data_IF_685169398084
#
_entry.id   IF_685169398084
#
_cell.length_a   1.000
_cell.length_b   1.000
_cell.length_c   1.000
_cell.angle_alpha   90.00
_cell.angle_beta   90.00
_cell.angle_gamma   90.00
#
_symmetry.space_group_name_H-M   'P 1'
#
loop_
_entity.id
_entity.type
_entity.pdbx_description
1 polymer ?
#
# COMPACT_ATOMS: atom_id res chain seq x y z
N UNK A 1 -8.94 -19.83 23.81
CA UNK A 1 -9.63 -20.14 22.37
C UNK A 1 -9.94 -21.24 22.32
N UNK A 2 -11.06 -22.10 22.16
CA UNK A 2 -11.36 -22.99 21.69
C UNK A 2 -10.81 -23.34 20.33
N UNK A 3 -9.71 -24.41 19.58
CA UNK A 3 -10.25 -23.92 18.28
C UNK A 3 -10.86 -24.22 16.99
N UNK A 4 -10.92 -23.65 16.11
CA UNK A 4 -11.92 -23.68 15.57
C UNK A 4 -12.92 -24.99 14.54
N UNK A 5 -13.75 -25.34 14.83
CA UNK A 5 -14.64 -26.16 13.89
C UNK A 5 -14.19 -25.92 12.68
N UNK A 6 -14.03 -27.30 11.90
CA UNK A 6 -14.15 -27.49 10.29
C UNK A 6 -15.30 -26.84 9.91
N UNK A 7 -15.95 -26.49 10.18
CA UNK A 7 -17.76 -25.82 9.33
C UNK A 7 -17.45 -24.25 9.53
N UNK A 8 -16.62 -23.60 10.75
CA UNK A 8 -16.62 -22.60 10.76
C UNK A 8 -15.37 -22.30 9.96
N UNK A 9 -14.15 -22.59 9.59
CA UNK A 9 -13.34 -22.63 8.80
C UNK A 9 -14.12 -22.87 7.33
N UNK A 10 -14.45 -23.55 6.92
CA UNK A 10 -15.07 -24.13 6.03
C UNK A 10 -16.09 -22.50 5.41
N UNK A 11 -16.50 -21.93 6.28
CA UNK A 11 -17.50 -20.47 6.01
C UNK A 11 -16.61 -19.14 6.09
N UNK A 12 -15.74 -19.24 7.34
CA UNK A 12 -14.78 -18.24 6.79
C UNK A 12 -13.89 -18.37 5.55
N UNK A 13 -13.59 -19.31 4.40
CA UNK A 13 -12.66 -19.61 3.79
C UNK A 13 -13.59 -19.37 2.51
N UNK A 14 -15.05 -19.45 2.71
CA UNK A 14 -15.99 -19.02 1.87
C UNK A 14 -16.48 -17.79 1.45
N UNK A 15 -16.65 -16.74 2.85
CA UNK A 15 -16.66 -15.76 3.03
C UNK A 15 -15.07 -14.72 2.26
N UNK A 16 -13.63 -15.45 2.89
CA UNK A 16 -12.83 -15.03 1.94
C UNK A 16 -12.99 -14.67 1.08
N UNK A 17 -13.23 -16.32 -0.06
CA UNK A 17 -12.91 -16.08 -1.35
C UNK A 17 -13.74 -15.09 -1.79
N UNK A 18 -15.29 -14.72 -1.45
CA UNK A 18 -16.17 -14.11 -1.94
C UNK A 18 -15.36 -12.39 -1.60
N UNK A 19 -14.81 -12.35 -1.21
CA UNK A 19 -14.70 -11.06 -0.46
C UNK A 19 -13.07 -10.68 -1.63
N UNK A 20 -12.44 -11.37 -1.50
CA UNK A 20 -11.01 -11.41 -2.26
C UNK A 20 -11.09 -12.07 -3.55
N UNK A 21 -11.44 -11.18 -4.74
CA UNK A 21 -11.16 -11.73 -6.13
C UNK A 21 -9.62 -10.78 -6.49
N UNK A 22 -9.22 -11.99 -6.62
CA UNK A 22 -7.83 -12.52 -7.33
C UNK A 22 -7.47 -12.07 -9.01
N UNK A 23 -7.45 -11.42 -9.58
CA UNK A 23 -7.28 -11.46 -10.57
C UNK A 23 -5.65 -12.11 -10.88
N UNK A 24 -5.75 -12.63 -12.34
CA UNK A 24 -4.53 -13.09 -12.69
C UNK A 24 -3.73 -12.24 -13.05
N UNK A 25 -2.37 -12.46 -13.00
CA UNK A 25 -1.26 -11.45 -13.12
C UNK A 25 -0.89 -10.83 -14.70
N UNK A 26 -1.12 -9.60 -14.54
CA UNK A 26 -1.46 -8.80 -15.60
C UNK A 26 0.27 -9.15 -17.02
N UNK A 27 -0.11 -9.37 -18.58
CA UNK A 27 0.19 -10.04 -19.22
C UNK A 27 1.62 -8.58 -19.40
N UNK A 28 1.18 -7.42 -19.22
CA UNK A 28 1.88 -6.29 -18.88
C UNK A 28 2.48 -5.63 -18.15
N UNK A 29 3.49 -4.86 -18.17
CA UNK A 29 4.04 -4.33 -16.95
C UNK A 29 3.15 -3.39 -16.17
N UNK A 30 3.05 -3.31 -15.33
CA UNK A 30 2.12 -2.15 -14.56
C UNK A 30 3.00 -0.55 -13.82
N UNK A 31 2.73 0.67 -14.01
CA UNK A 31 3.64 1.69 -14.02
C UNK A 31 3.77 1.48 -11.89
N UNK A 32 3.40 1.26 -11.16
CA UNK A 32 3.48 0.65 -9.91
C UNK A 32 2.22 -0.22 -9.49
N UNK A 33 3.03 -0.78 -7.99
CA UNK A 33 2.44 -1.63 -7.20
C UNK A 33 1.20 -0.70 -6.34
N UNK A 34 -0.23 -0.40 -5.72
CA UNK A 34 -0.43 -0.21 -4.66
C UNK A 34 -1.02 -1.14 -3.53
N UNK A 35 -0.33 -0.90 -2.88
CA UNK A 35 -0.34 -1.59 -1.64
C UNK A 35 -1.28 -0.15 -0.26
N UNK A 36 -2.91 -0.90 -0.25
CA UNK A 36 -3.70 -0.28 0.75
C UNK A 36 -3.06 -0.28 2.20
N UNK A 37 -3.01 0.42 3.26
CA UNK A 37 -3.42 0.32 4.43
C UNK A 37 -4.14 -0.82 4.84
N UNK A 38 -3.52 -1.26 5.74
CA UNK A 38 -4.36 -2.50 6.54
C UNK A 38 -3.27 -3.08 7.59
N UNK A 39 -3.85 -3.82 8.68
CA UNK A 39 -2.85 -4.43 9.82
C UNK A 39 -2.23 -5.86 9.20
N UNK A 40 -2.52 -6.39 8.17
CA UNK A 40 -1.92 -7.08 7.41
C UNK A 40 -0.01 -7.14 7.48
N UNK A 41 1.02 -7.33 7.80
CA UNK A 41 1.84 -7.03 7.75
C UNK A 41 2.64 -7.87 6.75
N UNK A 42 2.19 -9.02 6.35
CA UNK A 42 2.36 -10.57 5.28
C UNK A 42 2.49 -9.21 3.64
N UNK A 43 1.67 -8.63 3.27
CA UNK A 43 1.26 -8.12 2.14
C UNK A 43 2.43 -6.91 2.25
N UNK A 44 2.86 -5.92 2.71
CA UNK A 44 4.23 -4.87 1.96
C UNK A 44 4.89 -6.20 1.58
N UNK A 45 5.29 -7.50 2.32
CA UNK A 45 6.37 -8.30 1.49
C UNK A 45 5.87 -9.00 0.37
N UNK A 46 4.41 -9.46 0.30
CA UNK A 46 4.08 -9.73 -1.14
C UNK A 46 4.12 -8.32 -2.27
N UNK A 47 3.81 -7.49 -1.86
CA UNK A 47 4.48 -5.92 -2.64
C UNK A 47 5.74 -6.53 -3.20
N UNK A 48 6.48 -6.56 -2.30
CA UNK A 48 7.86 -6.51 -2.49
C UNK A 48 8.41 -7.35 -3.51
N UNK A 49 7.82 -8.87 -3.41
CA UNK A 49 7.89 -9.73 -4.25
C UNK A 49 7.22 -9.86 -5.83
N UNK A 50 6.11 -8.85 -6.09
CA UNK A 50 5.33 -8.55 -7.26
C UNK A 50 6.77 -7.71 -7.89
N UNK A 51 7.25 -6.69 -7.15
CA UNK A 51 8.05 -5.65 -8.03
C UNK A 51 9.24 -6.73 -8.43
N UNK A 52 9.60 -7.34 -7.27
CA UNK A 52 10.78 -8.33 -7.57
C UNK A 52 10.58 -8.91 -8.76
N UNK A 53 9.78 -9.38 -9.19
CA UNK A 53 8.88 -10.12 -10.41
C UNK A 53 8.75 -9.01 -11.95
N UNK A 54 9.61 -7.99 -11.57
CA UNK A 54 9.29 -7.17 -13.02
C UNK A 54 8.20 -6.49 -13.13
N UNK A 55 6.78 -6.57 -11.83
CA UNK A 55 5.60 -6.18 -12.60
C UNK A 55 5.63 -4.91 -12.45
N UNK A 56 6.14 -3.87 -11.87
CA UNK A 56 5.94 -2.86 -11.48
C UNK A 56 7.01 -2.07 -11.21
N UNK A 57 7.86 -1.30 -11.55
CA UNK A 57 9.17 -0.29 -11.01
C UNK A 57 9.01 0.52 -9.57
N UNK A 58 7.15 0.43 -9.42
CA UNK A 58 6.86 1.36 -8.15
C UNK A 58 6.45 0.90 -7.29
N UNK A 59 6.66 1.08 -6.05
CA UNK A 59 5.80 0.66 -4.77
C UNK A 59 5.17 1.87 -4.31
N UNK A 60 3.43 2.07 -3.92
CA UNK A 60 3.01 2.90 -3.02
C UNK A 60 2.31 2.30 -1.99
N UNK A 61 2.43 3.01 -1.12
CA UNK A 61 2.12 2.47 0.53
C UNK A 61 1.05 3.02 0.43
N UNK A 62 0.07 3.33 0.84
CA UNK A 62 -1.35 4.17 1.36
C UNK A 62 -1.49 3.40 2.82
N UNK A 63 -2.10 4.43 3.90
CA UNK A 63 -2.27 4.24 4.87
C UNK A 63 -1.84 5.50 6.05
N UNK A 64 -3.40 6.07 7.10
CA UNK A 64 -3.19 7.03 7.86
C UNK A 64 -3.10 6.18 9.02
N UNK A 65 -3.42 7.06 10.02
CA UNK A 65 -3.98 6.86 11.48
C UNK A 65 -5.37 6.86 11.26
N UNK A 66 -6.28 5.60 11.30
CA UNK A 66 -7.77 5.55 11.19
C UNK A 66 -8.34 4.49 12.47
N UNK A 67 -9.69 4.11 12.26
CA UNK A 67 -10.33 3.84 13.60
C UNK A 67 -10.12 2.33 13.92
N UNK A 68 -8.95 1.86 12.96
CA UNK A 68 -8.21 0.39 13.12
C UNK A 68 -7.02 0.53 13.71
N UNK A 69 -6.14 1.67 13.81
CA UNK A 69 -5.36 1.71 14.53
C UNK A 69 -5.20 1.29 16.57
N UNK A 70 -5.67 -0.09 16.18
CA UNK A 70 -5.22 -0.46 17.90
C UNK A 70 -3.56 -0.77 17.83
N UNK A 71 -3.04 0.35 18.60
CA UNK A 71 -1.91 0.53 19.69
C UNK A 71 -0.77 1.06 18.95
N UNK A 72 -1.07 1.17 17.56
CA UNK A 72 0.59 1.50 16.56
C UNK A 72 1.34 2.42 16.86
N UNK A 73 0.58 3.46 17.45
CA UNK A 73 1.08 5.19 17.96
C UNK A 73 1.74 6.03 16.34
N UNK A 74 1.39 5.11 15.12
CA UNK A 74 2.06 5.89 14.02
C UNK A 74 1.39 5.19 12.65
N UNK A 75 1.68 5.91 11.55
CA UNK A 75 0.80 5.78 10.33
C UNK A 75 0.88 4.29 9.53
N UNK A 76 0.04 3.54 9.75
CA UNK A 76 0.14 2.22 8.55
C UNK A 76 1.10 2.17 7.60
N UNK A 77 1.32 3.00 6.53
CA UNK A 77 2.43 3.34 5.75
C UNK A 77 3.63 3.39 6.03
N UNK A 78 3.76 3.92 7.23
CA UNK A 78 5.37 3.52 7.61
C UNK A 78 5.74 2.20 8.25
N UNK A 79 4.36 1.54 9.10
CA UNK A 79 4.74 0.33 9.01
C UNK A 79 5.00 -0.75 8.28
N UNK A 80 4.21 -0.71 7.33
CA UNK A 80 4.38 -1.46 5.93
C UNK A 80 5.65 -0.72 5.27
N UNK A 81 6.19 0.14 5.01
CA UNK A 81 7.87 0.36 4.87
C UNK A 81 9.12 -0.12 5.78
N UNK A 82 8.43 -0.26 6.91
CA UNK A 82 9.42 -1.13 7.20
C UNK A 82 9.28 -2.52 7.53
N UNK A 83 8.37 -2.82 7.25
CA UNK A 83 8.24 -4.51 7.20
C UNK A 83 8.58 -4.82 6.03
N UNK A 84 8.66 -3.89 4.58
CA UNK A 84 9.18 -3.80 3.31
C UNK A 84 10.91 -4.11 3.61
N UNK A 85 11.23 -3.40 4.27
CA UNK A 85 12.88 -3.16 4.40
C UNK A 85 13.13 -4.22 5.06
N UNK A 86 12.78 -5.08 5.83
CA UNK A 86 13.33 -6.03 6.70
C UNK A 86 13.20 -7.00 5.83
N UNK A 87 12.28 -6.83 5.15
CA UNK A 87 12.15 -8.54 4.49
C UNK A 87 12.83 -8.39 2.92
N UNK A 88 12.81 -7.50 2.36
CA UNK A 88 13.33 -7.33 1.10
C UNK A 88 14.35 -5.72 1.42
N UNK A 89 15.58 -5.90 1.81
CA UNK A 89 16.54 -4.53 1.95
C UNK A 89 16.97 -4.13 0.35
N UNK A 90 16.79 -5.15 -0.78
CA UNK A 90 17.59 -4.86 -1.79
C UNK A 90 16.95 -3.68 -2.67
N UNK A 91 15.80 -3.71 -2.10
CA UNK A 91 14.36 -2.66 -2.76
C UNK A 91 14.78 -1.33 -2.49
N UNK A 92 15.25 -0.55 -3.27
CA UNK A 92 15.53 1.40 -2.96
C UNK A 92 14.66 1.97 -2.28
N UNK A 93 14.82 2.20 -1.44
CA UNK A 93 13.84 3.36 -0.61
C UNK A 93 13.37 4.53 -1.99
N UNK A 94 14.05 5.05 -3.01
CA UNK A 94 13.40 5.72 -4.12
C UNK A 94 12.32 5.10 -4.72
N UNK A 95 12.30 3.91 -4.32
CA UNK A 95 11.02 2.98 -5.18
C UNK A 95 9.96 2.95 -4.84
N UNK A 96 9.62 3.14 -3.41
CA UNK A 96 8.74 3.12 -2.48
C UNK A 96 8.39 4.74 -2.42
N UNK A 97 6.95 4.96 -2.59
CA UNK A 97 6.05 6.17 -2.46
C UNK A 97 5.18 5.64 -1.31
N UNK A 98 5.25 6.42 -0.17
CA UNK A 98 4.29 6.76 1.02
C UNK A 98 3.42 7.68 0.57
N UNK A 99 2.26 7.36 1.19
CA UNK A 99 0.97 8.03 1.32
C UNK A 99 0.33 8.21 2.97
N UNK A 100 1.21 8.73 4.02
CA UNK A 100 1.04 8.74 5.41
C UNK A 100 0.27 9.87 5.54
N UNK A 101 -1.16 10.03 5.58
CA UNK A 101 -1.92 10.94 5.49
C UNK A 101 -2.50 10.35 6.99
N UNK A 102 -2.67 11.42 8.08
CA UNK A 102 -3.10 11.43 9.17
C UNK A 102 -4.56 11.52 8.91
N UNK A 103 -5.66 10.36 9.41
CA UNK A 103 -7.17 10.93 9.11
C UNK A 103 -7.45 11.13 10.55
N UNK A 104 -8.16 12.61 10.39
CA UNK A 104 -8.98 13.00 11.93
C UNK A 104 -10.09 12.37 12.03
N UNK A 105 -10.85 11.82 13.13
CA UNK A 105 -11.58 10.55 13.35
C UNK A 105 -13.39 11.32 13.52
N UNK A 106 -13.29 12.40 12.40
CA UNK A 106 -14.54 12.78 11.99
C UNK A 106 -14.60 14.00 10.50
N UNK A 107 -15.67 13.29 9.92
CA UNK A 107 -15.34 13.68 8.24
C UNK A 107 -14.87 15.29 7.94
N UNK A 108 -13.84 15.38 7.84
CA UNK A 108 -13.14 17.20 6.70
C UNK A 108 -12.50 16.36 5.82
N UNK A 109 -12.34 16.51 4.61
CA UNK A 109 -11.71 17.21 3.82
C UNK A 109 -10.65 18.04 3.96
N UNK A 110 -9.24 17.46 4.99
CA UNK A 110 -8.18 18.21 4.78
C UNK A 110 -7.30 18.50 3.27
N UNK A 111 -7.83 19.58 2.58
CA UNK A 111 -6.99 20.05 1.69
C UNK A 111 -5.63 20.75 2.26
N UNK A 112 -4.32 19.90 1.73
CA UNK A 112 -3.15 19.93 2.43
C UNK A 112 -2.67 19.59 0.84
N UNK A 113 -1.98 21.13 0.83
CA UNK A 113 -1.29 20.76 -0.72
C UNK A 113 0.32 20.15 -0.77
N UNK A 114 0.69 19.32 -1.41
CA UNK A 114 1.94 18.83 -1.51
C UNK A 114 2.65 19.06 -3.04
N UNK A 115 3.50 20.13 -3.15
CA UNK A 115 3.89 20.53 -4.27
C UNK A 115 4.17 19.08 -5.20
N UNK A 116 3.75 18.58 -6.55
CA UNK A 116 4.69 17.98 -7.04
C UNK A 116 5.66 18.43 -7.95
N UNK A 117 6.82 17.79 -7.48
CA UNK A 117 7.89 18.40 -8.26
C UNK A 117 7.55 18.23 -9.89
N UNK A 118 8.00 19.10 -10.40
CA UNK A 118 7.95 19.13 -11.81
C UNK A 118 9.22 18.27 -12.88
N UNK A 119 8.95 17.41 -13.44
CA UNK A 119 10.30 17.36 -14.19
C UNK A 119 10.76 18.18 -14.59
N UNK A 120 12.37 18.37 -14.88
CA UNK A 120 12.61 19.60 -15.55
C UNK A 120 13.02 18.89 -16.64
N UNK A 121 12.00 19.73 -17.77
CA UNK A 121 12.56 19.92 -19.38
C UNK A 121 10.75 19.89 -20.47
N UNK A 122 10.27 21.04 -19.62
CA UNK A 122 8.97 21.49 -21.24
C UNK A 122 8.97 23.36 -20.72
N UNK A 123 10.53 23.81 -21.32
CA UNK A 123 10.46 24.89 -21.85
C UNK A 123 9.58 25.25 -22.62
N UNK A 124 8.45 26.43 -22.43
CA UNK A 124 7.85 26.72 -23.17
C UNK A 124 7.84 28.32 -23.31
N UNK A 125 8.69 29.89 -24.09
CA UNK A 125 8.57 30.70 -24.17
C UNK A 125 7.43 31.47 -24.72
N UNK A 126 6.85 32.15 -23.75
CA UNK A 126 5.74 33.51 -24.84
C UNK A 126 6.15 34.48 -24.06
N UNK A 127 7.11 35.45 -24.69
CA UNK A 127 7.21 36.35 -25.27
C UNK A 127 6.06 36.97 -25.99
N UNK A 128 5.48 38.47 -25.38
CA UNK A 128 4.66 39.77 -26.05
C UNK A 128 3.08 39.00 -26.12
#
# INVERSE_FOLDING_TARGET
MPAPTPELVAAARRTLHYLATVDPTPSAPADAILGFGMFDLRLPVFCGELHRRGLAPRLIFTGGIGAGTGNLGRPEADAWHDALRRARPEIPATEVILESIPRSPSGGVAGGGSSWPRPPGFGGSASR
#
